data_IF_664955382077
#
_entry.id   IF_664955382077
#
_cell.length_a   1.000
_cell.length_b   1.000
_cell.length_c   1.000
_cell.angle_alpha   90.00
_cell.angle_beta   90.00
_cell.angle_gamma   90.00
#
_symmetry.space_group_name_H-M   'P 1'
#
loop_
_entity.id
_entity.type
_entity.pdbx_description
1 polymer ?
#
# COMPACT_ATOMS: atom_id res chain seq x y z
N UNK A 1 7.31 -13.58 -11.03
CA UNK A 1 8.14 -12.28 -10.93
C UNK A 1 7.88 -11.42 -12.55
N UNK A 2 7.61 -10.51 -12.89
CA UNK A 2 7.90 -10.21 -14.03
C UNK A 2 8.69 -8.80 -14.12
N UNK A 3 9.71 -8.66 -14.95
CA UNK A 3 10.52 -7.33 -15.07
C UNK A 3 10.14 -7.50 -16.45
N UNK A 4 10.15 -6.08 -16.82
CA UNK A 4 9.87 -6.10 -18.19
C UNK A 4 11.07 -5.03 -18.49
N UNK A 5 11.84 -5.91 -19.14
CA UNK A 5 13.48 -4.83 -19.35
C UNK A 5 14.13 -4.31 -20.40
N UNK A 6 12.55 -3.32 -20.57
CA UNK A 6 13.14 -2.16 -21.73
C UNK A 6 13.86 -0.96 -21.35
N UNK A 7 14.79 -1.09 -20.54
CA UNK A 7 15.60 0.31 -20.13
C UNK A 7 15.10 1.21 -19.82
N UNK A 8 13.74 1.53 -20.15
CA UNK A 8 12.39 2.32 -19.38
C UNK A 8 11.59 1.75 -18.47
N UNK A 9 12.17 0.82 -17.82
CA UNK A 9 11.09 0.36 -17.09
C UNK A 9 11.30 1.04 -15.84
N UNK A 10 10.69 1.77 -14.99
CA UNK A 10 10.27 2.31 -13.61
C UNK A 10 9.28 1.37 -12.51
N UNK A 11 9.46 0.03 -12.98
CA UNK A 11 8.60 -0.50 -11.86
C UNK A 11 8.74 -1.71 -12.19
N UNK A 12 8.99 -2.72 -11.27
CA UNK A 12 8.82 -4.04 -11.35
C UNK A 12 7.54 -4.72 -10.60
N UNK A 13 7.23 -5.27 -10.77
CA UNK A 13 5.41 -6.23 -10.87
C UNK A 13 5.67 -7.41 -10.08
N UNK A 14 4.85 -7.76 -9.37
CA UNK A 14 4.79 -9.15 -8.80
C UNK A 14 3.31 -8.99 -8.89
N UNK A 15 2.78 -10.66 -9.35
CA UNK A 15 1.37 -10.68 -9.72
C UNK A 15 1.12 -12.06 -9.11
N UNK A 16 0.27 -12.31 -7.96
CA UNK A 16 -0.08 -13.38 -7.38
C UNK A 16 -0.85 -14.07 -7.90
N UNK A 17 -1.27 -15.47 -8.12
CA UNK A 17 -2.30 -16.08 -8.84
C UNK A 17 -3.40 -15.63 -8.12
N UNK A 18 -3.52 -15.46 -7.13
CA UNK A 18 -4.65 -14.59 -6.35
C UNK A 18 -5.12 -13.22 -6.73
N UNK A 19 -4.34 -13.02 -7.58
CA UNK A 19 -5.17 -11.56 -7.77
C UNK A 19 -4.30 -10.85 -7.44
N UNK A 20 -3.59 -10.91 -5.82
CA UNK A 20 -2.57 -9.71 -5.15
C UNK A 20 -1.69 -9.36 -6.50
N UNK A 21 -0.96 -7.79 -5.52
CA UNK A 21 0.03 -7.40 -6.42
C UNK A 21 0.90 -6.57 -6.03
N UNK A 22 2.30 -6.53 -5.82
CA UNK A 22 3.26 -5.93 -5.24
C UNK A 22 3.55 -5.01 -6.44
N UNK A 23 3.84 -3.76 -6.22
CA UNK A 23 4.98 -2.80 -7.52
C UNK A 23 6.31 -2.25 -6.96
N UNK A 24 7.07 -2.36 -7.48
CA UNK A 24 8.62 -1.73 -6.66
C UNK A 24 8.66 -1.06 -7.71
N UNK A 25 9.76 0.11 -7.02
CA UNK A 25 10.20 1.46 -8.22
C UNK A 25 11.41 0.56 -8.60
N UNK A 26 12.61 1.47 -9.55
CA UNK A 26 13.36 1.30 -10.18
C UNK A 26 14.68 1.28 -9.01
N UNK A 27 14.81 1.59 -7.85
CA UNK A 27 15.70 1.32 -7.13
C UNK A 27 15.37 0.20 -6.03
N UNK A 28 14.14 -0.55 -6.60
CA UNK A 28 13.83 -2.01 -5.57
C UNK A 28 13.20 -1.63 -4.52
N UNK A 29 12.29 -0.41 -4.21
CA UNK A 29 11.41 0.30 -3.16
C UNK A 29 10.40 0.21 -3.20
N UNK A 30 9.57 -1.05 -2.69
CA UNK A 30 7.92 -1.06 -3.07
C UNK A 30 7.26 0.10 -2.87
N UNK A 31 6.13 0.14 -3.88
CA UNK A 31 5.30 1.63 -4.18
C UNK A 31 4.21 1.16 -4.11
N UNK A 32 3.39 -0.29 -3.91
CA UNK A 32 2.34 -0.36 -3.79
C UNK A 32 2.22 -1.95 -3.81
N UNK A 33 0.83 -2.44 -2.73
CA UNK A 33 0.99 -3.58 -2.14
C UNK A 33 -0.94 -3.71 -2.43
N UNK A 34 -1.43 -4.64 -2.75
CA UNK A 34 -2.42 -4.31 -3.77
C UNK A 34 -3.32 -6.32 -3.31
N UNK A 35 -4.09 -6.24 -2.16
CA UNK A 35 -4.91 -7.43 -1.69
C UNK A 35 -6.59 -7.39 -1.91
N UNK A 36 -6.64 -8.21 -2.66
CA UNK A 36 -7.71 -8.61 -3.05
C UNK A 36 -8.85 -9.30 -2.00
N UNK A 37 -8.60 -10.02 -1.33
CA UNK A 37 -8.67 -11.06 -0.49
C UNK A 37 -8.10 -11.09 1.08
N UNK A 38 -7.15 -10.94 1.37
CA UNK A 38 -6.49 -11.08 2.53
C UNK A 38 -5.93 -9.69 2.62
N UNK A 39 -5.71 -9.08 4.12
CA UNK A 39 -5.38 -7.53 4.08
C UNK A 39 -3.23 -7.47 4.20
N UNK A 40 -3.02 -6.78 3.43
CA UNK A 40 -1.50 -6.13 3.38
C UNK A 40 -1.15 -6.66 4.38
N UNK A 41 0.37 -7.60 3.97
CA UNK A 41 1.23 -7.91 5.44
C UNK A 41 1.46 -6.59 6.18
N UNK A 42 1.77 -7.33 7.76
CA UNK A 42 1.84 -5.98 8.55
C UNK A 42 3.12 -5.46 8.88
N UNK A 43 3.93 -6.38 8.34
CA UNK A 43 5.14 -6.06 7.94
C UNK A 43 6.09 -4.81 6.78
N UNK A 44 4.68 -4.89 5.92
CA UNK A 44 4.55 -3.46 4.69
C UNK A 44 4.50 -2.37 5.26
N UNK A 45 3.26 -2.55 6.40
CA UNK A 45 2.50 -1.33 6.77
C UNK A 45 3.74 -0.85 7.82
N UNK A 46 3.90 0.71 7.81
CA UNK A 46 4.34 1.22 8.85
C UNK A 46 3.60 1.30 10.17
N UNK A 47 4.55 1.73 11.17
CA UNK A 47 3.39 0.97 12.49
C UNK A 47 2.65 1.91 13.38
N UNK A 48 2.59 3.17 12.70
CA UNK A 48 2.13 4.62 12.82
C UNK A 48 0.58 4.66 11.87
N UNK A 49 0.67 3.84 11.25
CA UNK A 49 -0.55 3.66 10.13
C UNK A 49 -1.02 2.39 10.68
N UNK A 50 -0.53 1.56 11.22
CA UNK A 50 -1.32 0.15 11.62
C UNK A 50 -2.53 0.55 12.96
N UNK A 51 -1.56 1.39 13.87
CA UNK A 51 -1.89 2.07 14.98
C UNK A 51 -3.25 2.80 14.50
N UNK A 52 -2.87 3.68 13.66
CA UNK A 52 -4.08 4.50 13.35
C UNK A 52 -5.37 3.81 13.00
N UNK A 53 -5.41 3.17 11.90
CA UNK A 53 -6.17 1.67 11.80
C UNK A 53 -7.07 1.12 12.94
N UNK A 54 -6.48 0.41 13.68
CA UNK A 54 -6.44 -0.03 14.59
C UNK A 54 -7.20 0.76 15.47
N UNK A 55 -6.79 2.05 16.02
CA UNK A 55 -7.12 2.79 17.03
C UNK A 55 -8.99 3.28 16.58
N UNK A 56 -9.08 3.74 15.28
CA UNK A 56 -10.05 4.35 13.78
C UNK A 56 -11.11 3.49 13.93
N UNK A 57 -10.53 2.49 12.84
CA UNK A 57 -11.28 1.62 12.20
C UNK A 57 -11.04 -0.20 12.87
N UNK A 58 -11.56 -0.55 13.72
CA UNK A 58 -10.74 -1.50 14.62
C UNK A 58 -10.96 -3.15 13.31
N UNK A 59 -12.01 -2.71 13.10
CA UNK A 59 -13.03 -3.69 12.27
C UNK A 59 -12.48 -3.69 10.44
N UNK A 60 -11.86 -2.89 10.35
CA UNK A 60 -11.21 -2.40 8.84
C UNK A 60 -9.81 -3.27 8.64
N UNK A 61 -9.93 -3.62 7.24
CA UNK A 61 -8.50 -4.33 7.01
C UNK A 61 -7.99 -3.58 6.12
N UNK A 62 -6.25 -3.66 6.07
CA UNK A 62 -6.11 -3.05 4.42
C UNK A 62 -5.73 -3.48 3.95
N UNK A 63 -6.37 -3.21 2.30
CA UNK A 63 -6.78 -3.84 1.35
C UNK A 63 -5.33 -3.64 0.69
N UNK A 64 -4.80 -2.16 0.47
CA UNK A 64 -3.94 -1.83 -0.13
C UNK A 64 -3.59 -0.46 0.32
N UNK A 65 -1.75 -0.87 0.19
CA UNK A 65 -1.00 0.40 0.46
C UNK A 65 -0.14 1.18 -1.03
N UNK A 66 -0.01 2.03 -1.04
CA UNK A 66 0.60 2.99 -2.08
C UNK A 66 1.64 4.05 -1.20
N UNK A 67 2.73 4.07 -1.91
CA UNK A 67 3.61 4.98 -1.36
C UNK A 67 4.22 6.29 -2.25
N UNK A 68 4.40 7.11 -2.76
CA UNK A 68 4.38 7.66 -3.71
C UNK A 68 4.68 9.84 -3.24
N UNK A 69 5.66 10.50 -3.26
CA UNK A 69 5.94 11.66 -2.90
C UNK A 69 5.83 12.29 -1.81
N UNK A 70 6.63 10.84 -0.90
CA UNK A 70 6.52 10.67 0.32
C UNK A 70 5.05 10.96 0.91
N UNK A 71 4.20 10.41 0.70
CA UNK A 71 3.04 10.24 0.97
C UNK A 71 2.37 8.32 0.90
N UNK A 72 2.14 8.25 2.07
CA UNK A 72 1.11 6.76 2.10
C UNK A 72 -0.10 7.29 1.90
N UNK A 73 -0.96 6.10 0.88
CA UNK A 73 -2.40 6.15 1.09
C UNK A 73 -2.67 4.65 1.00
N UNK A 74 -3.73 4.52 2.10
CA UNK A 74 -4.47 3.28 2.45
C UNK A 74 -5.48 3.25 1.89
N UNK A 75 -6.35 1.98 1.77
CA UNK A 75 -7.56 1.78 0.95
C UNK A 75 -8.14 0.55 2.24
N UNK A 76 -8.86 0.68 2.73
CA UNK A 76 -9.53 0.01 3.87
C UNK A 76 -10.64 -0.75 3.57
N UNK A 77 -11.03 -1.94 4.01
CA UNK A 77 -12.21 -2.83 3.45
C UNK A 77 -13.59 -2.37 3.60
N UNK A 78 -13.57 -1.22 4.44
CA UNK A 78 -14.82 -0.29 4.54
C UNK A 78 -14.75 0.64 3.71
N UNK A 79 -14.06 0.75 2.57
CA UNK A 79 -13.85 1.48 1.39
C UNK A 79 -13.58 2.71 1.67
N UNK A 80 -12.67 3.11 2.76
CA UNK A 80 -12.41 4.39 3.45
C UNK A 80 -10.69 4.38 2.50
N UNK A 81 -10.37 5.62 2.46
CA UNK A 81 -8.75 5.78 2.01
C UNK A 81 -8.16 6.97 2.64
N UNK A 82 -7.49 6.74 3.31
CA UNK A 82 -6.59 7.85 4.48
C UNK A 82 -5.25 8.01 3.76
N UNK A 83 -5.04 9.17 3.71
CA UNK A 83 -3.62 9.73 3.02
C UNK A 83 -2.63 10.47 4.28
N UNK A 84 -1.22 9.65 4.67
CA UNK A 84 -1.16 10.31 5.49
C UNK A 84 0.50 10.95 4.84
N UNK A 85 0.76 11.59 5.41
CA UNK A 85 2.28 12.69 5.54
C UNK A 85 3.64 12.08 5.38
N UNK A 86 4.70 12.25 4.91
CA UNK A 86 6.13 11.87 5.27
C UNK A 86 6.19 11.56 6.81
N UNK A 87 5.38 12.34 7.92
CA UNK A 87 5.79 12.58 9.32
C UNK A 87 4.20 11.37 9.70
N UNK A 88 3.66 10.84 8.83
CA UNK A 88 2.79 10.00 9.53
C UNK A 88 1.50 10.59 10.17
N UNK A 89 1.36 11.80 9.94
CA UNK A 89 0.11 12.72 10.36
C UNK A 89 -0.59 12.17 8.74
N UNK A 90 -2.50 11.88 9.38
CA UNK A 90 -3.41 11.96 8.22
C UNK A 90 -3.32 13.47 7.60
N UNK A 91 -3.26 13.07 6.34
CA UNK A 91 -3.75 14.69 5.93
C UNK A 91 -4.88 14.82 4.88
N UNK A 92 -5.60 13.29 4.78
CA UNK A 92 -6.56 13.37 3.80
C UNK A 92 -7.66 12.10 4.42
N UNK A 93 -9.07 12.28 4.19
CA UNK A 93 -9.56 10.72 4.46
C UNK A 93 -11.17 11.31 3.30
N UNK A 94 -11.00 10.39 2.40
CA UNK A 94 -12.10 9.86 1.54
C UNK A 94 -12.81 8.74 1.82
N UNK A 95 -13.75 8.69 1.60
CA UNK A 95 -14.66 7.06 1.17
C UNK A 95 -15.54 7.20 0.01
#
# INVERSE_FOLDING_TARGET
VRSRGLGDVYKRQVVFTNGEKVEFDKSGEWKEVRCRQSEVPAQIVPEAIRNYVKTNYPDARILQIEYDDNEYEIKLSNRWEITFDSKMRVIDIDD
#
